data_IF_325997441915
#
_entry.id   IF_325997441915
#
_cell.length_a   1.000
_cell.length_b   1.000
_cell.length_c   1.000
_cell.angle_alpha   90.00
_cell.angle_beta   90.00
_cell.angle_gamma   90.00
#
_symmetry.space_group_name_H-M   'P 1'
#
loop_
_entity.id
_entity.type
_entity.pdbx_description
1 polymer ?
#
# COMPACT_ATOMS: atom_id res chain seq x y z
N UNK A 1 19.39 -15.00 15.56
CA UNK A 1 19.01 -15.44 13.73
C UNK A 1 18.01 -15.70 14.10
N UNK A 2 16.94 -15.06 12.95
CA UNK A 2 15.37 -15.30 12.44
C UNK A 2 15.68 -16.78 12.10
N UNK A 3 14.77 -18.02 12.39
CA UNK A 3 14.72 -19.28 12.21
C UNK A 3 13.78 -19.24 11.11
N UNK A 4 14.32 -19.13 9.71
CA UNK A 4 13.89 -19.49 8.61
C UNK A 4 13.33 -20.10 8.14
N UNK A 5 12.22 -20.90 7.61
CA UNK A 5 11.34 -21.71 6.52
C UNK A 5 11.22 -21.74 5.44
N UNK A 6 11.76 -22.17 4.12
CA UNK A 6 11.34 -21.67 2.78
C UNK A 6 11.70 -22.93 2.44
N UNK A 7 10.30 -23.22 1.62
CA UNK A 7 9.87 -24.61 0.40
C UNK A 7 9.62 -24.19 -0.78
N UNK A 8 9.30 -25.08 -1.36
CA UNK A 8 8.98 -24.89 -2.77
C UNK A 8 7.61 -25.89 -2.68
N UNK A 9 6.19 -25.22 -2.74
CA UNK A 9 4.81 -25.45 -2.83
C UNK A 9 4.77 -25.38 -4.27
N UNK A 10 3.68 -26.21 -5.21
CA UNK A 10 2.95 -25.66 -6.13
C UNK A 10 1.47 -25.19 -5.22
N UNK A 11 0.54 -24.53 -6.17
CA UNK A 11 -0.74 -24.00 -5.28
C UNK A 11 -1.13 -25.25 -4.81
N UNK A 12 -1.92 -26.43 -5.10
CA UNK A 12 -2.74 -27.12 -4.38
C UNK A 12 -2.23 -27.38 -3.13
N UNK A 13 -0.34 -27.94 -2.85
CA UNK A 13 0.30 -27.95 -1.56
C UNK A 13 0.11 -26.38 -0.76
N UNK A 14 0.16 -25.56 -1.52
CA UNK A 14 -0.13 -24.73 -0.24
C UNK A 14 -1.28 -24.39 -0.05
N UNK A 15 -2.06 -24.15 -0.79
CA UNK A 15 -3.11 -23.78 -0.50
C UNK A 15 -4.56 -24.67 0.71
N UNK A 16 -3.87 -26.35 0.43
CA UNK A 16 -4.34 -27.48 1.48
C UNK A 16 -4.07 -27.19 2.71
N UNK A 17 -3.17 -26.53 2.92
CA UNK A 17 -2.34 -26.50 4.04
C UNK A 17 -2.34 -27.58 5.04
N UNK A 18 -2.16 -28.67 4.01
CA UNK A 18 -1.98 -29.92 4.45
C UNK A 18 -0.72 -30.72 5.38
N UNK A 19 0.32 -30.32 4.99
CA UNK A 19 1.75 -30.45 5.56
C UNK A 19 1.39 -29.86 7.36
N UNK A 20 2.39 -31.01 7.58
CA UNK A 20 2.65 -31.08 9.60
C UNK A 20 2.44 -29.71 10.06
N UNK A 21 3.34 -28.71 9.74
CA UNK A 21 3.48 -27.48 10.63
C UNK A 21 2.28 -26.64 9.76
N UNK A 22 1.43 -26.92 8.91
CA UNK A 22 -0.23 -26.19 8.27
C UNK A 22 -1.21 -26.72 8.68
N UNK A 23 -1.42 -27.60 8.63
CA UNK A 23 -2.44 -28.77 9.14
C UNK A 23 -3.27 -28.65 9.81
N UNK A 24 -4.96 -28.38 9.45
CA UNK A 24 -5.90 -27.64 10.37
C UNK A 24 -5.75 -26.35 10.72
N UNK A 25 -4.85 -25.42 10.26
CA UNK A 25 -4.58 -24.23 10.36
C UNK A 25 -5.06 -22.88 9.21
N UNK A 26 -5.36 -21.99 9.38
CA UNK A 26 -5.96 -20.81 8.52
C UNK A 26 -5.13 -19.74 8.33
N UNK A 27 -4.94 -19.41 7.20
CA UNK A 27 -3.88 -18.14 6.59
C UNK A 27 -5.08 -16.88 7.23
N UNK A 28 -4.64 -15.81 7.73
CA UNK A 28 -5.19 -15.06 8.16
C UNK A 28 -4.37 -13.49 7.21
N UNK A 29 -5.35 -12.79 6.29
CA UNK A 29 -4.77 -11.79 6.05
C UNK A 29 -4.97 -10.56 7.53
N UNK A 30 -4.00 -10.16 8.04
CA UNK A 30 -3.80 -9.47 9.10
C UNK A 30 -5.04 -7.71 8.79
N UNK A 31 -5.55 -7.68 9.68
CA UNK A 31 -5.95 -6.21 10.42
C UNK A 31 -5.36 -5.05 9.60
N UNK A 32 -3.98 -5.03 9.64
CA UNK A 32 -2.89 -3.82 9.50
C UNK A 32 -2.41 -3.66 8.21
N UNK A 33 -2.90 -4.92 7.38
CA UNK A 33 -2.61 -4.98 6.15
C UNK A 33 -3.54 -4.14 5.42
N UNK A 34 -3.08 -3.93 4.13
CA UNK A 34 -4.44 -3.17 2.82
C UNK A 34 -5.14 -3.84 2.05
N UNK A 35 -6.26 -3.01 1.36
CA UNK A 35 -7.27 -3.85 1.15
C UNK A 35 -6.76 -4.71 -0.22
N UNK A 36 -7.35 -5.38 -0.52
CA UNK A 36 -7.40 -5.84 -2.00
C UNK A 36 -7.49 -5.49 -2.98
N UNK A 37 -6.88 -5.04 -3.90
CA UNK A 37 -6.61 -4.18 -4.75
C UNK A 37 -5.83 -4.23 -5.86
N UNK A 38 -6.19 -5.34 -6.42
CA UNK A 38 -5.86 -5.83 -7.69
C UNK A 38 -6.95 -5.43 -8.58
N UNK A 39 -6.38 -5.20 -9.57
CA UNK A 39 -7.62 -4.62 -10.68
C UNK A 39 -7.66 -6.05 -11.87
N UNK A 40 -8.69 -5.74 -12.95
CA UNK A 40 -9.06 -6.59 -13.72
C UNK A 40 -7.41 -6.78 -14.47
N UNK A 41 -6.76 -6.17 -14.99
CA UNK A 41 -6.16 -5.38 -15.98
C UNK A 41 -5.00 -6.58 -15.30
N UNK A 42 -4.39 -6.47 -13.87
CA UNK A 42 -3.47 -7.08 -13.25
C UNK A 42 -3.77 -8.78 -13.21
N UNK A 43 -5.50 -8.92 -13.06
CA UNK A 43 -6.10 -10.47 -12.96
C UNK A 43 -5.62 -11.03 -14.34
N UNK A 44 -6.02 -10.31 -15.54
CA UNK A 44 -5.48 -10.27 -17.56
C UNK A 44 -4.47 -10.84 -17.42
N UNK A 45 -3.05 -9.97 -16.69
CA UNK A 45 -1.87 -10.62 -17.00
C UNK A 45 -1.94 -11.68 -16.56
N UNK A 46 -2.07 -11.70 -14.93
CA UNK A 46 -2.11 -13.51 -14.10
C UNK A 46 -2.81 -14.38 -14.81
N UNK A 47 -3.77 -14.22 -15.64
CA UNK A 47 -3.95 -14.94 -16.39
C UNK A 47 -3.57 -15.37 -17.81
N UNK A 48 -3.08 -14.33 -18.57
CA UNK A 48 -2.14 -14.50 -19.66
C UNK A 48 -1.02 -14.97 -19.50
N UNK A 49 -0.28 -15.07 -18.69
CA UNK A 49 0.49 -15.68 -18.25
C UNK A 49 0.37 -17.25 -17.97
N UNK A 50 -0.44 -17.59 -17.19
CA UNK A 50 -0.51 -18.89 -17.02
C UNK A 50 -1.30 -19.57 -18.30
N UNK A 51 -1.63 -19.11 -19.24
CA UNK A 51 -2.14 -19.74 -20.40
C UNK A 51 -0.93 -19.94 -21.63
N UNK A 52 -0.22 -18.55 -21.15
CA UNK A 52 1.21 -18.73 -22.50
C UNK A 52 1.96 -19.41 -22.02
N UNK A 53 2.37 -20.03 -20.29
CA UNK A 53 3.18 -20.80 -20.00
C UNK A 53 2.84 -22.01 -20.23
N UNK A 54 1.50 -22.40 -20.37
CA UNK A 54 0.85 -23.91 -20.41
C UNK A 54 0.96 -24.08 -21.63
N UNK A 55 0.19 -23.06 -22.78
CA UNK A 55 0.73 -23.35 -24.22
C UNK A 55 2.14 -23.73 -24.06
N UNK A 56 2.98 -22.93 -24.01
CA UNK A 56 4.36 -23.40 -24.62
C UNK A 56 4.93 -24.43 -23.79
N UNK A 57 4.57 -25.31 -22.72
CA UNK A 57 5.35 -25.88 -22.12
C UNK A 57 4.55 -27.19 -21.66
N UNK A 58 3.21 -27.33 -22.11
CA UNK A 58 2.07 -28.65 -21.86
C UNK A 58 2.68 -29.54 -22.09
N UNK A 59 3.55 -29.70 -23.29
CA UNK A 59 4.44 -31.32 -23.28
C UNK A 59 5.78 -31.35 -22.78
N UNK A 60 5.98 -30.91 -22.02
CA UNK A 60 6.87 -30.65 -21.34
C UNK A 60 7.31 -30.69 -19.25
N UNK A 61 7.64 -30.95 -18.52
CA UNK A 61 7.89 -30.67 -17.19
C UNK A 61 8.36 -29.65 -16.88
N UNK A 62 8.37 -28.00 -17.33
CA UNK A 62 8.76 -27.06 -16.66
C UNK A 62 7.34 -26.31 -15.51
N UNK A 63 7.99 -25.97 -14.65
CA UNK A 63 6.82 -24.97 -13.73
C UNK A 63 7.61 -23.53 -13.79
N UNK A 64 6.12 -22.82 -13.84
CA UNK A 64 5.99 -21.84 -13.27
C UNK A 64 5.88 -20.99 -12.29
N UNK A 65 7.06 -19.86 -12.25
CA UNK A 65 7.46 -19.60 -11.09
C UNK A 65 6.42 -18.15 -10.46
N UNK A 66 5.71 -18.49 -9.67
CA UNK A 66 4.77 -17.27 -8.98
C UNK A 66 5.44 -16.45 -7.58
N UNK A 67 6.45 -16.42 -7.63
CA UNK A 67 7.71 -15.76 -6.85
C UNK A 67 7.38 -15.95 -5.62
N UNK A 68 7.87 -15.68 -4.59
CA UNK A 68 7.57 -15.98 -2.94
C UNK A 68 6.45 -14.81 -1.96
N UNK A 69 5.99 -15.58 -1.06
CA UNK A 69 4.93 -15.22 -0.40
C UNK A 69 5.63 -15.37 1.02
N UNK A 70 5.86 -14.53 2.06
CA UNK A 70 5.89 -14.09 3.72
C UNK A 70 5.26 -14.61 4.42
N UNK A 71 4.99 -15.57 5.44
CA UNK A 71 4.24 -15.90 6.42
C UNK A 71 4.66 -16.02 7.90
N UNK A 72 4.17 -15.19 9.06
CA UNK A 72 4.40 -15.51 10.01
C UNK A 72 3.39 -16.64 10.98
N UNK A 73 3.75 -17.16 11.86
CA UNK A 73 3.00 -17.53 13.13
C UNK A 73 2.65 -16.98 13.72
N UNK A 74 1.17 -16.63 14.19
CA UNK A 74 0.35 -16.37 14.90
C UNK A 74 1.03 -16.61 15.97
N UNK A 75 1.58 -15.28 16.98
CA UNK A 75 2.03 -15.99 18.24
C UNK A 75 1.11 -16.33 19.42
N UNK A 76 0.14 -15.25 19.23
CA UNK A 76 -1.29 -15.39 20.33
C UNK A 76 -2.57 -16.54 19.87
N UNK A 77 -2.02 -17.21 18.75
CA UNK A 77 -2.66 -18.34 18.19
C UNK A 77 -2.50 -19.49 16.85
N UNK A 78 -2.33 -20.29 17.54
CA UNK A 78 -1.89 -21.54 17.36
C UNK A 78 -2.40 -21.81 16.11
N UNK A 79 -3.47 -22.01 15.79
CA UNK A 79 -4.86 -22.10 14.68
C UNK A 79 -4.52 -21.51 13.78
N UNK A 80 -3.60 -19.60 13.58
CA UNK A 80 -4.04 -19.19 12.39
C UNK A 80 -2.12 -18.92 11.83
N UNK A 81 -2.30 -18.18 10.55
CA UNK A 81 -1.15 -18.19 9.98
C UNK A 81 -0.94 -17.06 9.76
N UNK A 82 -0.49 -15.79 9.67
CA UNK A 82 -0.51 -14.50 9.36
C UNK A 82 -0.07 -14.20 7.38
N UNK A 83 -0.47 -14.13 6.95
CA UNK A 83 0.14 -13.51 5.45
C UNK A 83 0.36 -12.16 5.43
N UNK A 84 1.97 -12.07 5.35
CA UNK A 84 2.67 -10.68 5.25
C UNK A 84 2.98 -10.08 4.37
N UNK A 85 2.94 -10.69 3.17
CA UNK A 85 3.53 -10.53 2.06
C UNK A 85 3.31 -11.45 1.24
N UNK A 86 2.10 -11.15 -0.50
CA UNK A 86 1.88 -12.00 -1.54
C UNK A 86 0.04 -12.35 -0.94
N UNK A 87 -0.42 -11.57 -0.21
CA UNK A 87 -1.59 -11.40 0.31
C UNK A 87 -3.00 -11.06 -1.27
N UNK A 88 -2.70 -10.14 -2.08
CA UNK A 88 -3.38 -9.92 -3.18
C UNK A 88 -3.23 -11.22 -4.27
N UNK A 89 -2.18 -11.56 -4.72
CA UNK A 89 -1.48 -13.03 -5.42
C UNK A 89 -2.57 -13.93 -4.73
N UNK A 90 -2.60 -14.69 -3.62
CA UNK A 90 -3.20 -15.66 -2.93
C UNK A 90 -4.82 -15.25 -2.79
N UNK A 91 -5.48 -14.07 -2.61
CA UNK A 91 -6.67 -13.58 -3.01
C UNK A 91 -7.15 -14.23 -4.08
N UNK A 92 -6.14 -13.77 -5.24
CA UNK A 92 -6.40 -13.83 -6.55
C UNK A 92 -6.74 -14.83 -6.87
N UNK A 93 -5.32 -15.87 -6.49
CA UNK A 93 -5.54 -17.61 -7.06
C UNK A 93 -6.45 -17.88 -6.03
N UNK A 94 -7.38 -17.69 -5.50
CA UNK A 94 -8.28 -18.09 -4.42
C UNK A 94 -9.80 -18.06 -5.68
N UNK A 95 -9.94 -16.72 -6.24
CA UNK A 95 -10.72 -16.48 -6.83
C UNK A 95 -10.78 -16.88 -8.19
N UNK A 96 -9.77 -17.18 -8.78
CA UNK A 96 -9.83 -18.06 -9.95
C UNK A 96 -9.60 -19.43 -9.94
N UNK A 97 -9.63 -20.10 -8.84
CA UNK A 97 -9.99 -21.55 -8.22
C UNK A 97 -11.26 -21.79 -7.99
N UNK A 98 -12.17 -20.83 -7.42
CA UNK A 98 -13.50 -20.74 -6.99
C UNK A 98 -14.22 -20.28 -8.64
N UNK A 99 -13.76 -19.85 -9.29
CA UNK A 99 -14.35 -19.52 -11.11
C UNK A 99 -14.33 -20.91 -11.65
N UNK A 100 -12.93 -21.92 -10.95
CA UNK A 100 -12.86 -22.90 -11.88
C UNK A 100 -13.48 -24.17 -11.56
N UNK A 101 -13.69 -23.81 -9.77
CA UNK A 101 -14.73 -24.76 -9.49
C UNK A 101 -16.42 -24.33 -9.36
N UNK A 102 -16.61 -23.24 -9.81
CA UNK A 102 -17.93 -22.91 -10.11
C UNK A 102 -18.70 -23.29 -11.67
N UNK A 103 -17.67 -23.55 -12.58
CA UNK A 103 -17.67 -24.09 -13.83
C UNK A 103 -17.54 -25.65 -13.65
N UNK A 104 -16.53 -26.42 -12.88
CA UNK A 104 -16.86 -27.87 -12.75
C UNK A 104 -18.36 -28.39 -12.36
N UNK A 105 -18.95 -26.98 -11.05
CA UNK A 105 -20.20 -27.25 -10.47
C UNK A 105 -21.12 -27.66 -11.30
N UNK A 106 -21.42 -26.76 -12.33
CA UNK A 106 -22.40 -26.60 -13.63
C UNK A 106 -22.26 -27.85 -14.22
N UNK A 107 -20.67 -27.97 -14.92
CA UNK A 107 -20.25 -29.62 -15.33
C UNK A 107 -20.90 -30.35 -14.98
N UNK A 108 -20.94 -30.79 -13.59
CA UNK A 108 -21.13 -32.01 -12.77
C UNK A 108 -22.71 -32.93 -12.55
N UNK A 109 -23.18 -31.13 -12.81
CA UNK A 109 -24.92 -30.97 -12.75
C UNK A 109 -25.59 -31.58 -14.31
N UNK A 110 -24.86 -31.44 -15.24
CA UNK A 110 -25.02 -31.40 -16.48
C UNK A 110 -24.32 -32.86 -16.44
N UNK A 111 -23.47 -33.36 -16.87
CA UNK A 111 -23.16 -34.88 -16.36
C UNK A 111 -21.95 -35.59 -15.19
N UNK A 112 -22.83 -36.12 -14.42
CA UNK A 112 -22.89 -36.16 -13.08
C UNK A 112 -21.71 -37.60 -13.21
N UNK A 113 -21.14 -38.47 -14.56
CA UNK A 113 -20.68 -39.56 -14.33
C UNK A 113 -18.99 -39.36 -15.24
N UNK A 114 -18.91 -37.73 -14.82
CA UNK A 114 -17.37 -37.50 -15.35
C UNK A 114 -16.22 -37.41 -14.26
N UNK A 115 -15.60 -38.48 -14.74
CA UNK A 115 -14.84 -38.78 -13.34
C UNK A 115 -13.55 -37.46 -13.31
N UNK A 116 -12.99 -37.08 -14.59
CA UNK A 116 -11.96 -35.64 -14.98
C UNK A 116 -13.08 -34.69 -13.84
N UNK A 117 -14.06 -34.27 -14.36
CA UNK A 117 -14.66 -32.96 -13.52
C UNK A 117 -14.91 -33.72 -12.15
N UNK A 118 -15.01 -34.92 -11.15
CA UNK A 118 -14.73 -35.06 -9.70
C UNK A 118 -13.48 -34.82 -9.69
N UNK A 119 -12.23 -35.68 -10.11
CA UNK A 119 -10.95 -35.40 -9.89
C UNK A 119 -10.51 -33.80 -9.86
N UNK A 120 -10.95 -33.30 -10.41
CA UNK A 120 -10.73 -31.74 -10.37
C UNK A 120 -11.18 -31.21 -9.14
N UNK A 121 -12.74 -31.59 -8.73
CA UNK A 121 -13.34 -30.71 -7.94
C UNK A 121 -12.81 -30.78 -6.41
N UNK A 122 -12.05 -32.83 -6.38
CA UNK A 122 -11.64 -32.94 -5.42
C UNK A 122 -10.29 -32.23 -5.23
N UNK A 123 -9.76 -31.31 -5.89
CA UNK A 123 -8.50 -31.11 -6.25
C UNK A 123 -8.42 -29.57 -5.60
N UNK A 124 -9.41 -29.17 -5.68
CA UNK A 124 -9.59 -27.98 -5.66
C UNK A 124 -10.19 -27.82 -4.16
N UNK A 125 -11.23 -28.49 -3.59
CA UNK A 125 -12.26 -28.60 -2.43
C UNK A 125 -10.89 -27.87 -1.30
N UNK A 126 -10.13 -28.68 -1.21
CA UNK A 126 -9.14 -28.62 0.23
C UNK A 126 -8.22 -27.20 0.10
N UNK A 127 -8.26 -26.76 -1.57
CA UNK A 127 -7.40 -25.48 -1.58
C UNK A 127 -8.50 -24.18 -0.93
N UNK A 128 -10.19 -24.50 -1.32
CA UNK A 128 -10.51 -22.91 -0.70
C UNK A 128 -11.30 -23.42 0.57
N UNK A 129 -11.60 -24.72 0.96
CA UNK A 129 -12.51 -24.91 2.08
C UNK A 129 -11.74 -26.03 2.89
N UNK A 130 -11.87 -26.32 4.34
CA UNK A 130 -11.92 -27.31 5.22
C UNK A 130 -12.40 -28.68 4.67
N UNK A 131 -11.26 -29.47 4.95
CA UNK A 131 -12.37 -30.65 4.61
C UNK A 131 -12.06 -31.90 5.80
N UNK A 132 -13.40 -32.95 5.93
CA UNK A 132 -12.40 -33.61 7.06
C UNK A 132 -11.86 -34.73 6.33
N UNK A 133 -10.70 -34.77 8.04
CA UNK A 133 -9.26 -35.23 7.32
C UNK A 133 -9.59 -36.88 7.10
N UNK A 134 -11.14 -37.58 7.40
CA UNK A 134 -11.04 -39.04 6.84
C UNK A 134 -11.86 -38.98 5.40
N UNK A 135 -13.23 -38.60 5.58
CA UNK A 135 -13.57 -38.53 4.60
C UNK A 135 -12.95 -37.94 3.20
N UNK A 136 -12.25 -37.01 3.28
CA UNK A 136 -11.84 -35.78 2.37
C UNK A 136 -12.91 -35.14 1.80
N UNK A 137 -13.88 -34.85 2.37
CA UNK A 137 -15.40 -34.08 1.84
C UNK A 137 -15.43 -32.85 2.36
N UNK A 138 -15.88 -31.64 1.69
CA UNK A 138 -15.77 -30.45 2.28
C UNK A 138 -17.77 -30.48 3.19
N UNK A 139 -17.52 -30.59 4.56
CA UNK A 139 -18.49 -30.74 5.26
C UNK A 139 -19.33 -29.26 5.05
N UNK A 140 -18.35 -28.00 5.21
CA UNK A 140 -19.30 -27.07 4.98
C UNK A 140 -18.25 -25.61 4.50
N UNK A 141 -18.91 -25.31 3.88
CA UNK A 141 -18.41 -23.89 2.91
C UNK A 141 -18.10 -22.89 3.21
N UNK A 142 -19.04 -22.68 4.17
CA UNK A 142 -18.86 -21.18 5.06
C UNK A 142 -17.00 -21.17 5.89
N UNK A 143 -16.65 -22.69 6.30
CA UNK A 143 -15.15 -22.74 6.43
C UNK A 143 -14.18 -22.59 6.08
N UNK A 144 -13.41 -21.28 5.15
CA UNK A 144 -12.66 -21.39 4.70
C UNK A 144 -11.37 -21.61 4.91
N UNK A 145 -10.07 -22.11 4.72
CA UNK A 145 -8.50 -21.73 4.06
C UNK A 145 -8.40 -20.68 4.55
N UNK A 146 -8.64 -19.05 4.44
CA UNK A 146 -8.70 -17.97 4.70
C UNK A 146 -9.47 -17.40 5.00
N UNK A 147 -9.06 -16.20 5.62
CA UNK A 147 -9.89 -15.07 6.11
C UNK A 147 -9.23 -13.67 6.20
N UNK A 148 -9.90 -12.44 5.34
CA UNK A 148 -9.32 -11.33 5.46
C UNK A 148 -9.79 -10.31 6.74
N UNK A 149 -9.06 -10.16 7.74
CA UNK A 149 -9.25 -9.45 8.73
C UNK A 149 -8.74 -7.76 8.49
N UNK A 150 -8.57 -7.38 6.99
CA UNK A 150 -8.36 -6.05 6.69
C UNK A 150 -9.48 -5.02 7.06
N UNK A 151 -8.88 -4.46 8.47
CA UNK A 151 -10.40 -3.56 8.96
C UNK A 151 -10.69 -2.35 7.95
N UNK A 152 -9.77 -1.79 7.02
CA UNK A 152 -10.53 -0.79 5.96
C UNK A 152 -10.63 -1.34 5.00
N UNK A 153 -11.13 -2.71 5.18
CA UNK A 153 -11.79 -3.01 3.71
C UNK A 153 -12.96 -3.66 3.79
N UNK A 154 -14.20 -2.91 3.46
CA UNK A 154 -15.30 -2.94 3.80
C UNK A 154 -15.88 -3.83 2.73
N UNK A 155 -14.98 -4.70 2.28
CA UNK A 155 -15.66 -5.32 1.02
C UNK A 155 -15.33 -6.84 1.60
N UNK A 156 -14.64 -7.30 2.89
CA UNK A 156 -14.05 -8.54 3.28
C UNK A 156 -14.72 -9.63 3.40
N UNK A 157 -15.96 -9.00 3.75
CA UNK A 157 -17.62 -9.98 3.95
C UNK A 157 -17.96 -10.48 2.71
N UNK A 158 -17.86 -9.48 0.94
CA UNK A 158 -17.84 -10.41 -0.19
C UNK A 158 -17.21 -11.27 -0.89
N UNK A 159 -16.20 -10.78 -0.28
CA UNK A 159 -14.98 -12.09 -0.70
C UNK A 159 -15.19 -13.75 0.11
N UNK A 160 -15.60 -13.77 1.75
CA UNK A 160 -16.31 -14.99 2.10
C UNK A 160 -17.38 -15.47 0.76
N UNK A 161 -18.33 -14.55 1.05
CA UNK A 161 -19.42 -14.95 0.43
C UNK A 161 -19.07 -15.27 -1.01
N UNK A 162 -18.54 -15.18 -1.78
CA UNK A 162 -17.65 -15.86 -3.40
C UNK A 162 -17.15 -16.89 -3.14
N UNK A 163 -16.47 -17.19 -1.74
CA UNK A 163 -15.75 -18.48 -1.90
C UNK A 163 -16.52 -19.62 -1.35
N UNK A 164 -18.14 -18.78 -0.33
CA UNK A 164 -18.59 -20.36 0.04
C UNK A 164 -19.27 -20.58 -1.49
N UNK A 165 -20.74 -19.32 -1.61
CA UNK A 165 -21.53 -19.53 -2.90
C UNK A 165 -20.84 -20.17 -3.95
N UNK A 166 -19.96 -18.97 -4.65
CA UNK A 166 -19.47 -19.18 -5.82
C UNK A 166 -20.57 -17.97 -6.29
N UNK A 167 -21.50 -17.07 -5.51
CA UNK A 167 -22.35 -15.81 -5.82
C UNK A 167 -21.60 -14.60 -5.67
N UNK A 168 -22.22 -14.03 -6.85
CA UNK A 168 -21.74 -12.04 -6.76
C UNK A 168 -22.56 -11.83 -5.80
N UNK A 169 -22.21 -10.89 -4.74
CA UNK A 169 -23.51 -10.25 -4.52
C UNK A 169 -24.09 -9.14 -5.11
N UNK A 170 -25.36 -9.18 -4.96
CA UNK A 170 -25.95 -7.67 -5.57
C UNK A 170 -25.74 -6.39 -5.63
N UNK A 171 -25.69 -5.72 -6.66
CA UNK A 171 -24.66 -4.24 -6.96
C UNK A 171 -23.71 -4.26 -6.02
N UNK A 172 -22.91 -5.56 -6.19
CA UNK A 172 -21.23 -5.38 -5.67
C UNK A 172 -20.18 -4.65 -6.54
N UNK A 173 -19.52 -3.79 -6.09
CA UNK A 173 -18.19 -2.81 -7.19
C UNK A 173 -17.01 -3.44 -6.52
N UNK A 174 -17.02 -4.07 -5.91
CA UNK A 174 -15.44 -4.88 -5.40
C UNK A 174 -14.75 -4.58 -6.34
N UNK A 175 -13.78 -4.58 -6.02
CA UNK A 175 -12.38 -5.21 -6.65
C UNK A 175 -12.58 -7.06 -6.30
N UNK A 176 -13.14 -7.71 -5.68
CA UNK A 176 -13.43 -8.74 -5.49
C UNK A 176 -14.37 -9.54 -6.40
N UNK A 177 -15.31 -8.89 -6.63
CA UNK A 177 -16.63 -8.91 -7.40
C UNK A 177 -16.35 -8.70 -9.11
N UNK A 178 -15.53 -7.43 -9.11
CA UNK A 178 -14.65 -7.55 -10.42
C UNK A 178 -13.70 -8.82 -10.89
N UNK A 179 -12.57 -8.84 -10.03
CA UNK A 179 -11.66 -9.68 -10.67
C UNK A 179 -12.46 -11.12 -10.61
N UNK A 180 -13.46 -11.73 -9.63
CA UNK A 180 -13.92 -13.02 -9.60
C UNK A 180 -14.89 -12.95 -11.09
N UNK A 181 -15.81 -11.81 -11.28
CA UNK A 181 -16.63 -11.77 -12.90
C UNK A 181 -15.31 -12.34 -13.80
N UNK A 182 -14.26 -11.60 -14.01
CA UNK A 182 -12.96 -11.59 -14.74
C UNK A 182 -12.90 -13.11 -15.14
N UNK A 183 -12.43 -13.68 -13.99
CA UNK A 183 -11.85 -15.12 -13.75
C UNK A 183 -13.51 -15.82 -14.83
N UNK A 184 -14.41 -15.96 -14.42
CA UNK A 184 -15.41 -16.50 -14.74
C UNK A 184 -15.32 -16.43 -16.36
N UNK A 185 -15.61 -15.05 -16.52
CA UNK A 185 -15.57 -14.69 -18.28
C UNK A 185 -14.01 -15.60 -18.68
N UNK A 186 -12.83 -15.84 -18.19
CA UNK A 186 -11.95 -16.19 -18.66
C UNK A 186 -12.44 -17.88 -19.03
N UNK A 187 -12.53 -18.31 -17.53
CA UNK A 187 -12.55 -19.90 -17.64
C UNK A 187 -13.76 -20.30 -18.69
N UNK A 188 -14.46 -19.38 -18.93
CA UNK A 188 -16.04 -19.41 -19.83
C UNK A 188 -14.97 -19.34 -21.46
N UNK A 189 -14.66 -18.46 -21.94
CA UNK A 189 -13.94 -18.33 -23.13
C UNK A 189 -13.11 -19.19 -23.09
N UNK A 190 -12.23 -19.73 -22.60
CA UNK A 190 -10.98 -20.65 -22.97
C UNK A 190 -11.74 -21.77 -23.21
N UNK A 191 -12.46 -22.04 -22.17
CA UNK A 191 -13.25 -23.71 -22.73
C UNK A 191 -14.33 -23.64 -23.73
N UNK A 192 -14.85 -22.24 -24.01
CA UNK A 192 -15.45 -22.38 -25.60
C UNK A 192 -14.79 -22.73 -26.42
N UNK A 193 -13.44 -22.36 -26.31
CA UNK A 193 -12.17 -22.28 -27.27
C UNK A 193 -11.41 -23.53 -27.86
N UNK A 194 -10.97 -24.15 -26.32
CA UNK A 194 -10.49 -25.10 -25.65
C UNK A 194 -10.94 -26.47 -25.66
N UNK A 195 -11.92 -27.17 -26.12
CA UNK A 195 -12.72 -27.73 -25.63
C UNK A 195 -12.50 -29.02 -24.37
N UNK A 196 -11.11 -29.47 -24.59
CA UNK A 196 -10.96 -30.18 -23.47
C UNK A 196 -9.79 -29.57 -22.60
N UNK A 197 -8.91 -28.51 -23.49
CA UNK A 197 -7.51 -28.02 -22.76
C UNK A 197 -8.04 -27.17 -21.58
N UNK A 198 -9.00 -27.27 -20.85
CA UNK A 198 -9.21 -26.35 -20.00
C UNK A 198 -9.16 -27.05 -18.64
N UNK A 199 -9.50 -28.38 -18.84
CA UNK A 199 -8.96 -28.85 -17.24
C UNK A 199 -7.61 -29.37 -17.43
N UNK A 200 -7.24 -29.52 -18.31
CA UNK A 200 -5.71 -29.79 -18.11
C UNK A 200 -4.84 -28.29 -17.64
N UNK A 201 -5.40 -27.05 -18.17
CA UNK A 201 -5.13 -25.81 -17.58
C UNK A 201 -5.14 -25.83 -16.00
N UNK A 202 -6.30 -25.97 -15.79
CA UNK A 202 -6.80 -26.40 -14.12
C UNK A 202 -6.17 -26.87 -13.28
N UNK A 203 -5.51 -28.09 -13.99
CA UNK A 203 -4.37 -29.05 -13.46
C UNK A 203 -3.01 -28.38 -13.11
N UNK A 204 -2.74 -27.83 -14.37
CA UNK A 204 -1.59 -27.27 -14.35
C UNK A 204 -1.65 -26.44 -13.39
N UNK A 205 -2.35 -25.42 -13.23
CA UNK A 205 -2.13 -24.44 -11.84
C UNK A 205 -1.85 -24.69 -10.64
N UNK A 206 -2.72 -26.17 -10.64
CA UNK A 206 -2.87 -26.41 -9.44
C UNK A 206 -1.17 -27.12 -8.92
N UNK A 207 -1.02 -27.82 -9.87
CA UNK A 207 0.39 -28.87 -9.75
C UNK A 207 1.83 -28.45 -10.28
N UNK A 208 1.67 -27.57 -10.97
CA UNK A 208 2.91 -26.78 -12.27
C UNK A 208 2.95 -25.05 -11.51
N UNK A 209 2.31 -24.56 -10.81
CA UNK A 209 2.52 -23.00 -10.44
C UNK A 209 2.94 -23.30 -9.16
N UNK A 210 3.99 -22.77 -8.91
CA UNK A 210 5.36 -23.01 -7.90
C UNK A 210 4.89 -21.40 -7.40
N UNK A 211 5.31 -21.47 -5.82
CA UNK A 211 5.40 -20.39 -4.99
C UNK A 211 6.23 -21.05 -4.04
N UNK A 212 7.14 -19.98 -3.34
CA UNK A 212 8.10 -20.14 -2.61
C UNK A 212 7.34 -19.47 -1.00
N UNK A 213 7.04 -20.36 0.08
CA UNK A 213 6.66 -19.73 1.04
C UNK A 213 8.15 -19.74 1.87
N UNK A 214 7.78 -18.17 2.80
CA UNK A 214 9.36 -17.94 3.72
C UNK A 214 8.23 -17.98 4.93
N UNK A 215 8.75 -18.73 5.65
CA UNK A 215 7.99 -18.73 6.92
C UNK A 215 8.55 -18.72 8.26
N UNK A 216 8.37 -17.30 8.79
CA UNK A 216 9.11 -16.74 9.70
C UNK A 216 8.20 -17.44 11.29
N UNK A 217 8.72 -17.18 12.33
CA UNK A 217 8.78 -17.33 14.00
C UNK A 217 8.01 -16.02 14.51
N UNK A 218 8.43 -14.97 13.91
CA UNK A 218 8.13 -13.91 14.33
C UNK A 218 7.89 -12.86 13.38
N UNK A 219 7.08 -11.94 14.14
CA UNK A 219 6.59 -10.82 12.15
C UNK A 219 7.80 -9.78 12.71
N UNK A 220 8.66 -9.63 13.51
CA UNK A 220 9.87 -8.25 13.20
C UNK A 220 10.82 -9.27 12.18
N UNK A 221 10.75 -10.70 12.12
CA UNK A 221 11.70 -11.23 11.49
C UNK A 221 10.83 -11.19 9.77
N UNK A 222 9.57 -11.43 9.58
CA UNK A 222 8.79 -11.59 8.29
C UNK A 222 8.71 -10.06 8.03
N UNK A 223 8.75 -8.94 8.80
CA UNK A 223 9.03 -7.50 7.79
C UNK A 223 10.04 -6.77 7.53
N UNK A 224 10.97 -7.36 8.26
CA UNK A 224 12.32 -7.41 8.05
C UNK A 224 12.93 -7.79 6.48
N UNK A 225 11.90 -9.48 6.61
CA UNK A 225 12.72 -10.15 5.01
C UNK A 225 11.46 -9.27 4.17
N UNK A 226 10.37 -9.10 4.54
CA UNK A 226 9.72 -8.44 3.42
C UNK A 226 9.82 -7.33 2.91
N UNK A 227 10.33 -6.57 3.55
CA UNK A 227 11.26 -4.86 3.48
C UNK A 227 12.69 -5.30 2.46
N UNK A 228 13.09 -6.40 2.26
CA UNK A 228 14.42 -7.12 1.35
C UNK A 228 13.99 -7.94 0.30
N UNK A 229 13.13 -8.09 0.41
CA UNK A 229 12.66 -9.05 -1.00
C UNK A 229 12.00 -8.01 -1.75
N UNK A 230 11.11 -6.84 -1.30
CA UNK A 230 10.43 -6.35 -1.97
C UNK A 230 10.54 -5.13 -2.85
N UNK A 231 11.95 -5.11 -2.99
CA UNK A 231 13.07 -4.09 -3.82
C UNK A 231 12.82 -4.49 -5.50
N UNK A 232 12.37 -5.64 -6.09
CA UNK A 232 11.54 -6.08 -7.08
C UNK A 232 10.26 -6.29 -7.88
N UNK A 233 9.60 -5.68 -6.54
CA UNK A 233 8.05 -5.67 -7.33
C UNK A 233 6.86 -4.62 -6.82
N UNK A 234 5.92 -4.58 -6.88
CA UNK A 234 4.81 -3.33 -5.88
C UNK A 234 5.35 -3.14 -4.44
N UNK A 235 6.09 -2.42 -4.04
CA UNK A 235 7.16 -2.38 -2.85
C UNK A 235 5.78 -1.81 -2.03
N UNK A 236 5.76 -2.53 -0.58
CA UNK A 236 4.92 -1.92 0.08
C UNK A 236 5.12 -0.31 0.41
N UNK A 237 4.80 0.60 0.39
CA UNK A 237 4.67 1.91 1.11
C UNK A 237 5.50 1.96 2.16
N UNK A 238 5.96 2.76 2.59
CA UNK A 238 6.52 3.06 4.20
C UNK A 238 5.94 2.83 5.46
N UNK A 239 4.40 3.58 4.52
CA UNK A 239 3.77 3.83 5.32
C UNK A 239 2.75 2.84 5.69
N UNK A 240 2.57 1.36 4.66
CA UNK A 240 2.31 0.14 5.23
C UNK A 240 2.81 -0.40 6.81
N UNK A 241 4.45 -0.21 6.47
CA UNK A 241 5.00 -0.60 7.59
C UNK A 241 4.60 0.27 9.04
N UNK A 242 4.59 1.45 8.77
CA UNK A 242 4.51 2.24 9.76
C UNK A 242 3.13 2.52 10.51
N UNK A 243 2.33 1.84 9.49
CA UNK A 243 0.79 0.99 9.96
C UNK A 243 0.76 -0.17 11.06
N UNK A 244 1.35 -0.76 10.49
CA UNK A 244 1.94 -2.30 11.23
C UNK A 244 2.39 -2.18 12.51
N UNK A 245 3.44 -1.29 12.23
CA UNK A 245 4.39 -0.57 13.63
C UNK A 245 3.39 -0.04 14.70
N UNK A 246 2.71 1.02 14.40
CA UNK A 246 1.70 1.64 15.49
C UNK A 246 0.53 1.08 15.88
N UNK A 247 0.16 -0.37 15.07
CA UNK A 247 -1.24 -1.40 15.15
C UNK A 247 -0.58 -2.05 16.41
N UNK A 248 0.71 -2.50 16.16
CA UNK A 248 1.76 -3.29 17.41
C UNK A 248 1.31 -2.56 19.44
N UNK A 249 1.34 -0.79 18.94
CA UNK A 249 1.55 -0.30 19.94
C UNK A 249 -0.05 -0.39 21.17
N UNK A 250 -0.96 -0.80 20.35
CA UNK A 250 -2.56 -1.17 20.63
C UNK A 250 -2.77 -2.23 21.72
N UNK A 251 -3.12 -2.11 22.92
CA UNK A 251 -2.70 -3.24 23.78
C UNK A 251 -4.35 -4.28 23.98
N UNK A 252 -5.28 -3.30 23.74
CA UNK A 252 -6.86 -3.57 23.81
C UNK A 252 -7.38 -3.62 22.32
N UNK A 253 -8.37 -4.51 22.60
CA UNK A 253 -9.58 -5.01 20.80
C UNK A 253 -9.96 -3.24 20.96
N UNK A 254 -10.21 -2.61 21.75
CA UNK A 254 -11.09 -0.80 21.54
C UNK A 254 -9.99 -0.31 21.08
N UNK A 255 -8.71 0.05 21.64
CA UNK A 255 -7.57 0.23 20.72
C UNK A 255 -7.43 -0.06 19.54
N UNK A 256 -7.17 -1.16 19.39
CA UNK A 256 -7.12 -1.86 17.87
C UNK A 256 -8.33 -1.09 17.32
N UNK A 257 -9.27 -1.13 17.43
CA UNK A 257 -10.68 -1.18 16.75
C UNK A 257 -10.61 1.08 16.65
N UNK A 258 -10.32 1.34 17.42
CA UNK A 258 -10.30 2.82 17.38
C UNK A 258 -8.99 3.54 16.41
N UNK A 259 -7.74 2.55 16.22
CA UNK A 259 -6.76 2.81 15.69
C UNK A 259 -7.08 2.51 14.24
N UNK A 260 -7.45 1.53 13.72
CA UNK A 260 -8.33 1.13 12.62
C UNK A 260 -9.19 2.23 12.11
N UNK A 261 -10.28 3.03 12.63
CA UNK A 261 -10.85 3.74 12.23
C UNK A 261 -10.84 4.93 12.18
N UNK A 262 -9.54 5.30 12.81
CA UNK A 262 -9.01 6.19 12.98
C UNK A 262 -7.76 6.52 11.26
N UNK A 263 -7.07 5.59 11.34
CA UNK A 263 -6.11 5.13 10.26
C UNK A 263 -6.97 5.10 8.99
N UNK A 264 -8.11 4.61 8.61
CA UNK A 264 -9.47 4.94 7.82
C UNK A 264 -9.14 6.33 7.08
N UNK A 265 -9.95 6.96 8.33
CA UNK A 265 -10.10 8.28 7.95
C UNK A 265 -8.67 9.19 7.63
N UNK A 266 -7.77 9.01 8.04
CA UNK A 266 -6.19 9.56 7.95
C UNK A 266 -6.02 9.02 6.17
N UNK A 267 -6.16 8.04 5.78
CA UNK A 267 -6.16 7.65 4.48
C UNK A 267 -7.49 7.89 3.46
N UNK A 268 -8.26 8.13 4.05
CA UNK A 268 -9.57 9.20 3.27
C UNK A 268 -9.12 10.35 2.75
N UNK A 269 -8.46 11.10 4.28
CA UNK A 269 -7.96 12.63 4.36
C UNK A 269 -6.67 12.90 3.08
N UNK A 270 -6.08 11.90 3.33
CA UNK A 270 -5.02 12.11 2.18
C UNK A 270 -5.63 11.70 0.49
N UNK A 271 -6.09 10.93 0.82
CA UNK A 271 -6.44 10.82 -0.71
C UNK A 271 -7.12 11.68 -1.44
N UNK A 272 -8.33 12.46 -0.19
CA UNK A 272 -9.01 13.77 -0.89
C UNK A 272 -8.24 14.80 -1.47
N UNK A 273 -6.99 14.75 -0.33
CA UNK A 273 -5.82 15.55 -0.20
C UNK A 273 -5.10 15.88 -1.80
N UNK A 274 -5.19 14.49 -2.43
CA UNK A 274 -4.45 14.11 -3.84
C UNK A 274 -2.81 13.94 -3.10
N UNK A 275 -2.46 13.29 -1.73
CA UNK A 275 -0.78 12.77 -1.39
C UNK A 275 -1.27 11.72 -0.50
N UNK A 276 0.16 11.24 -0.69
CA UNK A 276 0.51 9.90 0.14
C UNK A 276 0.54 10.15 1.26
N UNK A 277 0.36 8.69 2.17
CA UNK A 277 0.89 8.70 3.78
C UNK A 277 2.15 8.97 3.66
N UNK A 278 3.11 8.27 2.95
CA UNK A 278 4.31 8.24 2.54
C UNK A 278 4.93 10.05 2.57
N UNK A 279 4.31 10.79 1.61
CA UNK A 279 4.19 12.11 1.48
C UNK A 279 3.96 12.57 2.89
N UNK A 280 3.35 12.75 3.83
CA UNK A 280 2.60 12.68 4.90
C UNK A 280 3.86 12.80 5.90
N UNK A 281 4.21 11.32 6.24
CA UNK A 281 5.33 10.79 6.95
C UNK A 281 6.66 11.83 6.76
N UNK A 282 6.34 12.21 5.36
CA UNK A 282 7.79 12.56 4.97
C UNK A 282 7.67 14.36 5.75
N UNK A 283 6.64 14.39 5.37
CA UNK A 283 6.62 16.17 6.21
C UNK A 283 7.25 16.33 7.39
N UNK A 284 6.34 14.92 8.47
CA UNK A 284 6.11 15.03 9.97
C UNK A 284 7.49 14.55 10.08
N UNK A 285 8.33 14.06 9.73
CA UNK A 285 9.79 13.64 9.30
C UNK A 285 10.33 15.16 9.40
N UNK A 286 10.09 16.25 8.57
CA UNK A 286 10.99 17.17 8.53
C UNK A 286 10.55 18.12 9.70
N UNK A 287 9.20 18.07 10.03
CA UNK A 287 8.79 18.78 11.62
C UNK A 287 9.87 18.02 12.89
N UNK A 288 10.16 16.71 13.34
CA UNK A 288 10.71 16.07 13.87
C UNK A 288 12.34 16.86 13.62
N UNK A 289 12.59 16.34 12.34
CA UNK A 289 14.31 17.35 11.92
C UNK A 289 14.68 18.53 12.29
N UNK A 290 13.50 19.11 12.49
CA UNK A 290 13.56 20.96 12.88
C UNK A 290 13.71 20.71 14.46
N UNK A 291 12.79 20.56 15.44
CA UNK A 291 13.01 20.11 16.33
C UNK A 291 13.80 19.69 16.84
N UNK A 292 14.40 18.75 16.35
CA UNK A 292 16.23 18.92 16.58
C UNK A 292 17.49 19.03 16.05
N UNK A 293 17.21 20.29 15.63
CA UNK A 293 18.64 20.82 15.02
C UNK A 293 19.18 20.24 13.83
N UNK A 294 17.97 18.98 13.16
CA UNK A 294 18.88 18.59 11.84
C UNK A 294 18.41 19.22 10.44
N UNK A 295 19.63 19.58 9.44
CA UNK A 295 20.01 20.58 9.09
C UNK A 295 20.59 19.87 7.78
N UNK A 296 21.31 18.32 8.51
CA UNK A 296 22.08 17.39 7.31
C UNK A 296 21.02 17.23 6.45
N UNK A 297 21.88 16.40 4.99
CA UNK A 297 20.98 15.74 4.05
C UNK A 297 19.63 14.45 4.53
N UNK A 298 18.71 14.68 3.68
CA UNK A 298 17.69 13.98 3.63
C UNK A 298 17.90 12.59 3.72
N UNK A 299 17.56 11.32 4.67
CA UNK A 299 17.80 10.00 4.71
C UNK A 299 16.26 9.52 4.07
N UNK A 300 16.90 8.24 3.89
CA UNK A 300 15.28 7.33 3.22
C UNK A 300 14.31 7.48 4.52
N UNK A 301 12.69 7.42 4.30
CA UNK A 301 12.11 8.04 5.64
C UNK A 301 12.04 6.38 6.09
N UNK A 302 12.38 5.50 5.64
CA UNK A 302 12.00 4.11 6.65
C UNK A 302 12.95 4.31 7.51
N UNK A 303 14.51 4.72 6.99
CA UNK A 303 15.54 4.53 8.14
C UNK A 303 15.64 5.87 8.94
N UNK A 304 14.47 6.91 8.77
CA UNK A 304 14.70 7.70 9.90
C UNK A 304 14.08 7.03 11.27
N UNK A 305 12.62 6.12 10.45
CA UNK A 305 11.35 5.95 11.50
C UNK A 305 12.20 4.63 12.45
N UNK A 306 12.77 3.50 11.60
CA UNK A 306 13.44 2.43 11.71
C UNK A 306 14.78 2.24 12.35
N UNK A 307 15.71 3.19 11.54
CA UNK A 307 17.09 3.18 12.08
C UNK A 307 17.66 2.76 13.39
N UNK A 308 18.75 2.29 13.29
CA UNK A 308 19.42 1.58 14.72
C UNK A 308 18.96 2.45 16.56
N UNK A 309 19.25 3.85 15.99
CA UNK A 309 18.91 4.99 16.89
C UNK A 309 17.38 5.33 17.43
N UNK A 310 16.54 4.95 16.38
CA UNK A 310 14.86 5.71 16.87
C UNK A 310 14.44 4.35 16.36
N UNK A 311 14.08 3.14 16.33
CA UNK A 311 13.47 1.79 16.46
C UNK A 311 12.00 2.17 16.83
N UNK A 312 10.85 3.08 15.82
CA UNK A 312 10.26 3.87 15.75
C UNK A 312 9.69 4.18 17.07
N UNK A 313 10.99 4.98 18.02
CA UNK A 313 10.68 5.54 19.42
C UNK A 313 9.57 6.90 19.26
N UNK A 314 9.63 7.63 17.97
CA UNK A 314 8.53 8.92 17.39
C UNK A 314 7.27 8.34 17.64
N UNK A 315 6.85 7.05 17.04
CA UNK A 315 5.99 6.75 17.15
C UNK A 315 4.84 6.35 18.88
N UNK A 316 5.75 6.30 19.92
CA UNK A 316 5.82 6.19 20.85
C UNK A 316 5.45 7.59 21.92
N UNK A 317 5.67 8.50 20.85
CA UNK A 317 5.24 9.61 21.27
C UNK A 317 3.81 10.02 21.69
N UNK A 318 3.11 10.72 23.16
CA UNK A 318 1.76 10.48 23.16
C UNK A 318 0.57 11.23 22.10
N UNK A 319 1.75 12.41 21.52
CA UNK A 319 1.17 13.24 20.49
C UNK A 319 1.25 12.75 19.03
N UNK A 320 2.22 11.59 18.60
CA UNK A 320 2.27 11.44 17.37
C UNK A 320 1.27 10.92 16.59
N UNK A 321 0.14 10.97 16.78
CA UNK A 321 -0.43 10.59 15.86
C UNK A 321 -2.02 11.44 15.87
N UNK A 322 -1.76 12.17 16.62
CA UNK A 322 -3.12 13.40 16.38
C UNK A 322 -2.25 14.56 15.75
N UNK A 323 -0.71 14.68 16.20
CA UNK A 323 -0.08 15.96 15.03
C UNK A 323 -0.04 15.72 13.61
N UNK A 324 0.20 13.55 13.56
CA UNK A 324 -0.26 13.72 11.86
C UNK A 324 -1.41 13.72 11.49
N UNK A 325 -2.54 13.69 12.20
CA UNK A 325 -4.04 13.46 11.49
C UNK A 325 -4.32 15.28 11.49
N UNK A 326 -3.97 16.11 12.41
CA UNK A 326 -3.64 17.65 12.40
C UNK A 326 -2.86 18.27 11.07
N UNK A 327 -1.73 17.35 10.51
CA UNK A 327 -0.97 17.65 9.46
C UNK A 327 -1.75 17.20 8.07
N UNK A 328 -2.17 16.00 8.16
CA UNK A 328 -3.20 15.47 6.87
C UNK A 328 -4.09 16.13 6.46
N UNK A 329 -5.14 16.94 7.94
CA UNK A 329 -6.01 18.21 7.83
C UNK A 329 -5.81 19.40 7.15
N UNK A 330 -4.87 19.61 7.76
CA UNK A 330 -3.86 21.07 7.14
C UNK A 330 -3.60 21.05 5.29
N UNK A 331 -2.67 20.06 4.81
CA UNK A 331 -2.66 19.73 3.79
C UNK A 331 -3.74 19.18 2.88
N UNK A 332 -4.92 18.87 3.44
CA UNK A 332 -5.93 18.67 2.33
C UNK A 332 -6.57 19.70 2.45
N UNK A 333 -6.79 20.71 3.08
CA UNK A 333 -7.33 21.83 3.49
C UNK A 333 -6.71 23.15 2.15
N UNK A 334 -5.09 22.74 2.15
CA UNK A 334 -4.04 23.64 1.33
C UNK A 334 -4.44 23.19 -0.06
N UNK A 335 -4.74 22.01 -0.11
CA UNK A 335 -4.65 21.17 -1.55
C UNK A 335 -5.84 21.60 -2.09
N UNK A 336 -7.19 21.93 -1.35
CA UNK A 336 -8.56 22.09 -1.81
C UNK A 336 -9.01 23.66 -1.71
N UNK A 337 -7.72 24.58 -1.79
CA UNK A 337 -7.99 25.43 -1.62
C UNK A 337 -8.82 26.50 -0.82
N UNK A 338 -9.24 25.62 0.51
CA UNK A 338 -10.33 25.79 1.76
C UNK A 338 -9.96 27.11 2.19
N UNK A 339 -10.91 27.59 3.20
CA UNK A 339 -10.46 29.68 3.61
C UNK A 339 -9.93 29.20 4.93
N UNK A 340 -9.98 28.06 5.69
CA UNK A 340 -9.94 27.63 6.94
C UNK A 340 -8.32 28.02 7.67
N UNK A 341 -7.22 27.59 6.65
CA UNK A 341 -6.20 28.16 6.95
C UNK A 341 -5.63 29.30 5.55
N UNK A 342 -6.08 29.17 5.13
CA UNK A 342 -5.55 30.40 3.56
C UNK A 342 -6.21 31.75 3.38
N UNK A 343 -5.79 32.58 3.27
CA UNK A 343 -6.50 33.86 2.69
C UNK A 343 -6.02 33.67 1.11
N UNK A 344 -7.17 34.40 0.27
CA UNK A 344 -6.64 34.48 -1.15
C UNK A 344 -5.58 34.92 -1.48
N UNK A 345 -4.97 35.70 -1.46
CA UNK A 345 -3.56 35.71 -1.24
C UNK A 345 -2.63 34.57 -1.29
N UNK A 346 -2.37 33.66 0.13
CA UNK A 346 -1.95 32.54 0.33
C UNK A 346 -1.99 31.64 -0.77
N UNK A 347 -3.25 31.27 -0.64
CA UNK A 347 -3.89 30.50 -2.48
C UNK A 347 -2.89 30.81 -3.58
N UNK A 348 -3.02 31.88 -3.49
CA UNK A 348 -2.10 32.57 -4.62
C UNK A 348 -0.49 32.12 -4.66
N UNK A 349 -0.08 32.14 -3.60
CA UNK A 349 1.31 31.86 -3.20
C UNK A 349 1.72 30.36 -3.21
N UNK A 350 0.43 29.61 -2.87
CA UNK A 350 0.46 28.10 -3.31
C UNK A 350 0.87 27.53 -4.02
N UNK A 351 -0.24 28.30 -5.14
CA UNK A 351 -0.57 27.66 -6.52
C UNK A 351 0.48 28.27 -7.41
N UNK A 352 1.43 29.36 -7.17
CA UNK A 352 2.50 29.66 -7.60
C UNK A 352 3.43 28.62 -7.43
N UNK A 353 3.96 28.51 -5.86
CA UNK A 353 4.91 27.13 -5.35
C UNK A 353 4.47 25.83 -5.85
N UNK A 354 3.05 25.44 -6.24
CA UNK A 354 2.89 23.86 -6.70
C UNK A 354 3.70 24.17 -8.40
N UNK A 355 4.28 25.03 -9.05
CA UNK A 355 4.62 25.36 -10.13
C UNK A 355 6.49 24.72 -10.03
N UNK A 356 6.74 25.01 -8.75
CA UNK A 356 8.60 24.58 -8.36
C UNK A 356 8.24 23.17 -8.46
N UNK A 357 10.17 23.22 -8.97
CA UNK A 357 9.98 21.28 -10.00
C UNK A 357 10.58 20.64 -8.39
N UNK A 358 10.34 20.81 -7.25
CA UNK A 358 10.15 20.19 -6.17
C UNK A 358 9.48 20.68 -5.09
N UNK A 359 9.55 19.93 -4.04
CA UNK A 359 8.19 19.78 -2.91
C UNK A 359 9.28 20.05 -1.54
N UNK A 360 10.07 20.69 -1.98
CA UNK A 360 11.15 21.53 -0.44
C UNK A 360 10.98 22.31 0.33
N UNK A 361 9.48 23.39 -0.74
CA UNK A 361 8.98 24.33 0.03
C UNK A 361 7.92 23.77 0.98
N UNK A 362 7.42 22.39 0.71
CA UNK A 362 6.48 21.76 2.00
C UNK A 362 6.62 21.82 3.30
N UNK A 363 8.15 21.31 3.38
CA UNK A 363 8.80 21.22 4.43
C UNK A 363 8.61 22.41 5.19
N UNK A 364 9.45 23.48 5.32
CA UNK A 364 9.04 24.62 6.24
C UNK A 364 7.43 24.92 6.18
N UNK A 365 6.59 24.87 5.33
CA UNK A 365 5.33 25.34 5.93
C UNK A 365 4.63 24.30 6.59
N UNK A 366 4.87 23.02 6.65
CA UNK A 366 4.34 21.64 7.29
C UNK A 366 4.80 22.26 8.96
N UNK A 367 6.70 22.64 9.47
CA UNK A 367 6.81 23.11 10.29
C UNK A 367 6.11 24.34 11.24
N UNK A 368 6.14 25.64 9.88
CA UNK A 368 4.93 26.65 10.18
C UNK A 368 3.48 26.22 10.90
N UNK A 369 2.89 25.12 10.13
CA UNK A 369 1.96 25.06 10.71
C UNK A 369 1.88 24.35 12.12
N UNK A 370 3.22 23.05 12.60
CA UNK A 370 3.20 22.69 13.53
C UNK A 370 3.47 24.06 15.04
N UNK A 371 3.67 24.90 14.71
CA UNK A 371 4.20 25.65 15.09
C UNK A 371 3.29 26.48 15.88
N UNK A 372 2.31 26.77 14.62
CA UNK A 372 1.63 28.20 14.48
C UNK A 372 -0.06 27.90 14.55
N UNK A 373 -0.57 26.49 14.85
CA UNK A 373 -1.70 25.87 14.21
C UNK A 373 -2.56 26.39 15.02
N UNK A 374 -2.63 26.87 16.37
CA UNK A 374 -3.40 27.22 17.76
C UNK A 374 -3.51 28.55 18.12
N UNK A 375 -2.49 29.73 16.83
CA UNK A 375 -2.79 31.03 16.82
C UNK A 375 -3.93 31.33 16.31
N UNK A 376 -4.95 32.37 16.66
CA UNK A 376 -5.95 33.59 16.41
C UNK A 376 -5.26 33.85 14.61
N UNK A 377 -4.40 34.30 14.85
CA UNK A 377 -3.98 35.32 13.34
C UNK A 377 -2.79 34.31 12.44
N UNK A 378 -3.60 32.76 12.25
CA UNK A 378 -2.78 31.82 11.74
C UNK A 378 -2.79 32.12 10.42
N UNK A 379 -3.74 32.63 9.97
CA UNK A 379 -3.76 32.52 8.00
C UNK A 379 -2.73 34.43 7.84
N UNK A 380 -2.89 35.13 8.79
CA UNK A 380 -2.70 36.54 8.13
C UNK A 380 -0.96 36.08 8.39
N UNK A 381 -0.34 35.15 9.17
CA UNK A 381 0.84 34.66 9.82
C UNK A 381 1.68 34.30 8.28
N UNK A 382 -0.02 33.01 7.86
CA UNK A 382 0.81 32.22 7.11
C UNK A 382 0.89 32.74 5.76
N UNK A 383 0.04 33.65 5.70
CA UNK A 383 0.35 34.78 4.17
C UNK A 383 1.27 35.41 4.26
N UNK A 384 2.20 36.23 4.79
CA UNK A 384 3.49 36.69 5.19
C UNK A 384 4.21 35.71 5.28
N UNK A 385 4.72 34.40 5.90
CA UNK A 385 5.25 33.32 6.18
C UNK A 385 5.66 33.07 4.29
N UNK A 386 4.39 32.59 3.77
CA UNK A 386 4.33 32.01 2.00
C UNK A 386 5.02 32.86 1.31
N UNK A 387 4.35 34.37 1.42
CA UNK A 387 5.04 35.20 0.43
C UNK A 387 6.40 35.46 0.48
N UNK A 388 7.28 35.67 1.79
CA UNK A 388 8.93 35.39 2.15
C UNK A 388 9.44 34.12 1.31
N UNK A 389 8.29 33.00 1.52
CA UNK A 389 9.33 31.40 0.81
C UNK A 389 9.00 31.74 -0.17
N UNK A 390 7.62 32.11 -0.72
CA UNK A 390 8.10 32.02 -2.76
C UNK A 390 8.95 33.29 -3.38
N UNK A 391 9.24 34.19 -2.51
CA UNK A 391 10.35 35.08 -2.77
C UNK A 391 11.33 34.57 -3.12
N UNK A 392 11.87 33.78 -1.56
CA UNK A 392 13.15 32.98 -1.93
C UNK A 392 13.50 31.94 -2.89
N UNK A 393 12.41 30.71 -3.31
CA UNK A 393 12.01 29.84 -4.04
C UNK A 393 12.35 30.80 -5.46
N UNK A 394 11.76 31.64 -5.74
CA UNK A 394 12.33 31.68 -7.06
C UNK A 394 13.20 32.91 -7.75
N UNK A 395 13.54 33.28 -6.54
CA UNK A 395 15.01 34.15 -6.77
C UNK A 395 16.15 33.09 -6.79
N UNK A 396 16.32 32.15 -6.20
CA UNK A 396 17.44 30.98 -6.13
C UNK A 396 17.04 30.49 -7.44
N UNK A 397 16.01 29.97 -8.04
CA UNK A 397 15.66 29.09 -9.03
C UNK A 397 16.53 30.23 -10.15
N UNK A 398 16.12 31.38 -10.60
CA UNK A 398 16.43 32.19 -11.36
C UNK A 398 17.95 32.19 -11.47
N UNK A 399 18.63 32.90 -10.13
CA UNK A 399 20.14 32.13 -9.84
C UNK A 399 20.69 31.28 -10.45
N UNK A 400 20.01 29.43 -9.78
CA UNK A 400 20.83 28.42 -10.43
C UNK A 400 19.50 28.21 -10.41
N UNK A 401 18.95 27.74 -11.96
CA UNK A 401 17.86 26.88 -12.44
C UNK A 401 18.36 24.85 -11.77
N UNK A 402 18.43 24.32 -10.89
CA UNK A 402 18.92 23.29 -10.48
C UNK A 402 17.77 22.70 -9.57
N UNK A 403 17.36 21.76 -9.26
CA UNK A 403 16.28 21.37 -8.58
C UNK A 403 16.91 21.53 -6.84
N UNK A 404 17.82 21.23 -7.14
CA UNK A 404 18.66 20.97 -5.41
C UNK A 404 19.01 22.53 -4.75
N UNK A 405 18.59 23.36 -5.71
CA UNK A 405 19.65 24.94 -5.25
C UNK A 405 19.50 25.27 -3.50
N UNK A 406 17.64 25.28 -3.53
CA UNK A 406 17.43 25.49 -2.30
C UNK A 406 17.26 24.66 -1.16
N UNK A 407 17.58 23.38 -1.30
CA UNK A 407 17.54 22.58 -0.26
C UNK A 407 18.00 22.69 1.20
N UNK A 408 19.43 23.20 0.61
CA UNK A 408 19.87 22.99 1.99
C UNK A 408 19.88 24.78 2.88
N UNK A 409 19.22 25.49 2.31
CA UNK A 409 18.64 26.68 2.76
C UNK A 409 17.51 26.08 3.25
N UNK A 410 16.72 26.13 2.46
CA UNK A 410 15.27 25.02 3.12
C UNK A 410 15.28 24.32 4.57
N UNK A 411 16.17 23.65 4.82
CA UNK A 411 16.31 22.69 5.59
C UNK A 411 16.88 23.82 7.31
N UNK A 412 17.64 24.79 6.15
CA UNK A 412 18.09 25.84 7.64
C UNK A 412 16.59 26.74 8.18
N UNK A 413 15.74 27.19 7.15
CA UNK A 413 14.45 27.77 7.13
C UNK A 413 13.58 26.69 7.97
N UNK A 414 12.87 25.37 8.22
CA UNK A 414 12.37 25.14 8.92
C UNK A 414 13.16 24.76 10.14
N UNK A 415 14.11 24.44 10.18
CA UNK A 415 14.96 24.51 11.51
C UNK A 415 14.83 26.06 12.57
N UNK A 416 15.21 27.22 11.83
CA UNK A 416 14.95 28.62 12.27
C UNK A 416 13.41 29.29 12.74
N UNK A 417 12.53 28.30 11.60
CA UNK A 417 10.82 28.75 11.75
C UNK A 417 10.31 27.65 13.34
N UNK A 418 10.68 26.57 13.66
CA UNK A 418 10.47 25.95 14.57
C UNK A 418 11.00 26.73 16.03
N UNK A 419 12.36 27.51 15.92
CA UNK A 419 12.58 27.95 16.70
C UNK A 419 11.73 29.13 17.26
N UNK A 420 11.86 30.32 16.24
CA UNK A 420 11.22 31.28 16.26
C UNK A 420 9.98 32.20 15.67
N UNK A 421 8.98 30.75 15.08
CA UNK A 421 8.66 31.18 14.71
C UNK A 421 8.18 31.67 12.84
N UNK A 422 8.95 31.76 12.57
CA UNK A 422 9.57 31.98 10.79
C UNK A 422 10.84 32.27 10.75
N UNK A 423 11.37 31.97 9.74
CA UNK A 423 12.83 32.73 9.20
C UNK A 423 13.29 33.76 8.92
N UNK A 424 14.46 34.40 8.54
CA UNK A 424 14.59 35.13 8.20
C UNK A 424 15.86 35.34 6.88
N UNK A 425 15.76 36.04 5.90
CA UNK A 425 16.13 36.53 4.55
C UNK A 425 17.34 37.50 4.56
N UNK A 426 18.14 38.15 5.97
CA UNK A 426 18.63 39.16 5.92
C UNK A 426 19.80 38.91 5.56
N UNK A 427 20.67 37.84 5.54
CA UNK A 427 22.07 37.11 5.35
C UNK A 427 21.73 36.66 3.78
N UNK A 428 20.63 36.72 2.94
CA UNK A 428 20.60 36.49 1.47
C UNK A 428 20.51 37.73 0.73
N UNK A 429 21.30 38.01 -0.13
CA UNK A 429 21.75 38.63 -0.97
C UNK A 429 21.80 38.86 -1.98
N UNK A 430 20.68 39.55 -3.35
CA UNK A 430 20.67 39.03 -4.99
C UNK A 430 22.05 39.13 -5.39
N UNK A 431 22.38 38.50 -5.82
CA UNK A 431 24.10 38.68 -6.82
C UNK A 431 23.57 39.67 -7.90
N UNK A 432 24.34 40.39 -8.46
CA UNK A 432 24.94 41.08 -8.94
C UNK A 432 24.73 40.72 -10.56
N UNK A 433 24.20 39.77 -11.02
CA UNK A 433 24.34 38.85 -12.06
C UNK A 433 22.67 38.44 -11.84
N UNK A 434 21.76 38.77 -10.98
CA UNK A 434 20.32 38.47 -10.99
C UNK A 434 19.54 38.83 -12.39
N UNK A 435 19.73 39.99 -12.60
CA UNK A 435 18.91 41.05 -13.57
C UNK A 435 19.09 40.09 -14.95
N UNK A 436 20.95 39.86 -14.92
CA UNK A 436 21.01 38.87 -16.07
C UNK A 436 20.28 37.49 -16.71
N UNK A 437 20.26 37.14 -15.21
CA UNK A 437 20.09 35.72 -15.74
C UNK A 437 17.81 35.87 -15.77
N UNK A 438 17.80 36.69 -14.99
CA UNK A 438 16.01 37.09 -15.41
C UNK A 438 15.80 37.45 -16.91
N UNK A 439 16.41 38.18 -17.22
CA UNK A 439 15.95 39.02 -18.67
C UNK A 439 16.49 37.19 -19.79
N UNK A 440 17.22 36.12 -19.44
CA UNK A 440 17.38 34.68 -19.99
C UNK A 440 16.52 33.49 -19.60
N UNK A 441 15.48 33.55 -18.49
CA UNK A 441 14.96 33.30 -18.00
C UNK A 441 14.36 31.93 -19.03
N UNK A 442 14.09 31.10 -18.68
CA UNK A 442 13.83 29.71 -19.71
C UNK A 442 11.84 30.13 -19.59
N UNK A 443 11.09 30.03 -20.86
CA UNK A 443 10.41 29.74 -20.51
C UNK A 443 9.85 28.39 -20.24
N UNK A 444 9.91 27.53 -18.73
CA UNK A 444 9.33 26.53 -18.03
C UNK A 444 8.02 26.84 -17.33
N UNK A 445 7.79 25.57 -16.94
CA UNK A 445 6.54 25.58 -16.04
C UNK A 445 6.70 26.85 -15.05
N UNK A 446 8.37 27.02 -14.38
CA UNK A 446 8.25 28.18 -13.38
C UNK A 446 8.35 29.65 -13.84
N UNK A 447 8.34 29.69 -15.14
CA UNK A 447 7.82 30.85 -15.44
C UNK A 447 6.03 31.30 -15.64
N UNK A 448 5.68 30.06 -15.89
CA UNK A 448 4.20 30.08 -15.60
C UNK A 448 3.61 30.40 -14.53
N UNK A 449 4.18 30.30 -12.90
CA UNK A 449 3.98 30.26 -11.94
C UNK A 449 4.33 32.01 -11.36
N UNK A 450 5.61 32.70 -11.95
CA UNK A 450 5.60 33.37 -11.45
C UNK A 450 4.43 35.15 -12.24
N UNK A 451 4.25 34.29 -13.69
CA UNK A 451 3.41 35.09 -14.14
C UNK A 451 1.75 35.01 -13.38
N UNK A 452 1.76 34.45 -12.95
CA UNK A 452 0.30 33.90 -11.80
C UNK A 452 0.79 35.17 -10.68
N UNK A 453 1.33 35.40 -10.52
CA UNK A 453 1.53 36.70 -9.33
C UNK A 453 1.36 38.30 -10.11
N UNK A 454 0.99 38.25 -10.87
CA UNK A 454 0.51 39.34 -11.79
C UNK A 454 -0.81 39.41 -11.89
#
# INVERSE_FOLDING_TARGET
MADLHVSKKNIRSLLSLDDANTKGKTFIIPEYQRPYRWDKDTCDVLWTDFVNFYIDHKDDDKEYFLGSIVTCADSDNSSYIDIIDGQQRITSLLLLLRAFYYKLEKQNVSDPDDDDVKGLMQSIEPCIWKVNPMSKKVTDKASTHIKSLVATDDANEEFQIILESGEIPAHSNSSYAENYKTFLEKCNDYAQNALSGWKELCLFILERCIILPIECTDLDSALTIFGTLNNRGLALSDSDIFKAELYKLCKTADEKKQFTNEWKQLEQTVEDGGFTLDDLFRYYMHVNRASRNITAKEIALRAFYAGEGSKFAIFKEPNFFKELTDLAEFWNSVYSYEDIYCEDEAKKYIHCLSYYPNEYWKYPVSVFFQVHKRKDDFRTLFTLYLKKLLAFMFARFIENPTVNAVRDKVFSFYVETFKTGTFTLDSYKLPDTFESHLKRFPTSKMAKGLLLLN
#
